data_IF_153162795449
#
_entry.id   IF_153162795449
#
_cell.length_a   1.000
_cell.length_b   1.000
_cell.length_c   1.000
_cell.angle_alpha   90.00
_cell.angle_beta   90.00
_cell.angle_gamma   90.00
#
_symmetry.space_group_name_H-M   'P 1'
#
loop_
_entity.id
_entity.type
_entity.pdbx_description
1 polymer ?
#
# COMPACT_ATOMS: atom_id res chain seq x y z
N UNK A 1 8.98 2.56 17.63
CA UNK A 1 8.74 3.19 16.30
C UNK A 1 8.49 1.99 15.03
N UNK A 2 7.27 2.50 14.88
CA UNK A 2 7.07 1.68 13.33
C UNK A 2 8.11 1.80 11.95
N UNK A 3 9.36 1.36 11.87
CA UNK A 3 9.95 1.47 10.71
C UNK A 3 9.30 1.13 9.79
N UNK A 4 7.95 1.99 8.89
CA UNK A 4 7.31 2.09 8.01
C UNK A 4 7.71 3.73 6.83
N UNK A 5 8.90 2.68 6.51
CA UNK A 5 8.35 4.00 4.70
C UNK A 5 7.41 3.00 4.42
N UNK A 6 6.27 3.71 3.82
CA UNK A 6 4.94 3.15 2.86
C UNK A 6 5.77 2.91 1.88
N UNK A 7 5.68 1.40 1.16
CA UNK A 7 5.91 1.11 -0.27
C UNK A 7 5.57 2.77 -1.45
N UNK A 8 6.22 3.01 -2.19
CA UNK A 8 6.09 3.52 -3.17
C UNK A 8 4.75 3.38 -4.15
N UNK A 9 4.36 3.83 -4.75
CA UNK A 9 3.38 3.95 -6.21
C UNK A 9 4.26 3.06 -6.80
N UNK A 10 5.40 2.94 -7.04
CA UNK A 10 6.13 2.12 -8.14
C UNK A 10 6.71 0.87 -7.63
N UNK A 11 6.36 0.63 -6.81
CA UNK A 11 7.02 -0.70 -5.91
C UNK A 11 5.44 -1.67 -5.64
N UNK A 12 4.05 -1.00 -5.45
CA UNK A 12 2.72 -1.27 -5.84
C UNK A 12 2.75 -1.55 -7.12
N UNK A 13 2.64 -1.22 -7.54
CA UNK A 13 2.57 -1.51 -9.57
C UNK A 13 3.18 -2.12 -9.73
N UNK A 14 4.15 -3.01 -9.66
CA UNK A 14 5.36 -3.82 -9.59
C UNK A 14 4.77 -4.98 -9.23
N UNK A 15 4.10 -5.17 -7.28
CA UNK A 15 3.70 -6.36 -6.98
C UNK A 15 2.14 -6.63 -7.44
N UNK A 16 1.83 -5.61 -7.82
CA UNK A 16 0.18 -6.18 -8.86
C UNK A 16 0.81 -6.84 -9.90
N UNK A 17 1.42 -6.28 -10.84
CA UNK A 17 2.36 -6.61 -12.04
C UNK A 17 2.46 -7.72 -11.87
N UNK A 18 3.70 -8.54 -11.10
CA UNK A 18 4.04 -9.79 -10.98
C UNK A 18 2.58 -10.65 -10.30
N UNK A 19 1.87 -10.23 -9.87
CA UNK A 19 0.94 -11.45 -8.85
C UNK A 19 -0.17 -11.60 -10.37
N UNK A 20 -0.78 -10.24 -11.41
CA UNK A 20 -1.16 -10.48 -12.70
C UNK A 20 -0.25 -11.48 -13.51
N UNK A 21 0.86 -11.67 -13.60
CA UNK A 21 1.74 -12.40 -13.96
C UNK A 21 1.90 -14.19 -13.17
N UNK A 22 0.89 -14.29 -12.80
CA UNK A 22 0.83 -15.73 -11.79
C UNK A 22 1.69 -15.66 -10.92
N UNK A 23 2.71 -15.02 -10.70
CA UNK A 23 3.55 -15.08 -9.30
C UNK A 23 3.09 -15.58 -7.99
N UNK A 24 3.41 -16.48 -7.11
CA UNK A 24 2.83 -16.95 -6.29
C UNK A 24 3.43 -15.24 -5.01
N UNK A 25 2.99 -14.86 -3.85
CA UNK A 25 3.09 -14.53 -2.67
C UNK A 25 4.52 -14.68 -1.88
N UNK A 26 4.96 -15.98 -1.96
CA UNK A 26 5.89 -16.45 -1.64
C UNK A 26 7.22 -15.54 -2.30
N UNK A 27 6.75 -16.42 -4.01
CA UNK A 27 8.03 -15.89 -5.19
C UNK A 27 7.81 -14.23 -4.83
N UNK A 28 7.21 -13.39 -4.95
CA UNK A 28 7.05 -12.08 -4.79
C UNK A 28 7.71 -11.81 -3.49
N UNK A 29 7.59 -12.05 -2.85
CA UNK A 29 8.21 -11.83 -1.59
C UNK A 29 9.82 -12.14 -1.56
N UNK A 30 10.39 -12.86 -2.52
CA UNK A 30 11.84 -13.53 -2.53
C UNK A 30 12.58 -12.76 -3.85
N UNK A 31 11.66 -12.03 -4.41
CA UNK A 31 12.22 -11.32 -5.65
C UNK A 31 12.55 -9.81 -5.06
N UNK A 32 11.30 -9.12 -4.22
CA UNK A 32 11.22 -7.78 -4.04
C UNK A 32 11.62 -7.87 -2.55
N UNK A 33 12.64 -8.32 -2.33
CA UNK A 33 13.38 -8.72 -0.61
C UNK A 33 12.05 -8.23 0.40
N UNK A 34 10.70 -8.02 0.38
CA UNK A 34 9.67 -7.39 1.87
C UNK A 34 9.30 -8.58 2.28
N UNK A 35 8.66 -8.29 3.55
CA UNK A 35 7.39 -8.82 3.94
C UNK A 35 6.49 -9.33 3.31
N UNK A 36 5.83 -10.91 3.45
CA UNK A 36 4.81 -11.50 3.00
C UNK A 36 3.72 -10.65 3.05
N UNK A 37 2.82 -10.28 4.32
CA UNK A 37 1.79 -9.58 4.98
C UNK A 37 1.66 -8.68 4.00
N UNK A 38 2.94 -7.64 3.78
CA UNK A 38 2.68 -6.20 3.02
C UNK A 38 1.99 -6.59 1.23
N UNK A 39 2.32 -7.58 0.83
CA UNK A 39 1.74 -8.57 -0.33
C UNK A 39 0.26 -8.45 -0.91
N UNK A 40 0.33 -8.99 0.80
CA UNK A 40 -1.61 -9.56 0.80
C UNK A 40 -2.45 -8.77 1.03
N UNK A 41 -1.88 -7.38 1.82
CA UNK A 41 -2.44 -6.51 1.88
C UNK A 41 -3.17 -5.86 0.62
N UNK A 42 -2.10 -5.29 -0.24
CA UNK A 42 -1.74 -4.93 -1.40
C UNK A 42 -2.56 -5.47 -2.73
N UNK A 43 -2.75 -6.55 -2.74
CA UNK A 43 -3.05 -7.84 -3.64
C UNK A 43 -5.01 -7.86 -3.56
N UNK A 44 -5.04 -7.68 -2.09
CA UNK A 44 -6.34 -7.70 -1.76
C UNK A 44 -6.94 -6.59 -1.94
N UNK A 45 -6.58 -5.37 -1.41
CA UNK A 45 -6.79 -4.38 -1.57
C UNK A 45 -7.16 -3.85 -3.19
N UNK A 46 -6.15 -4.06 -4.20
CA UNK A 46 -6.17 -4.08 -5.66
C UNK A 46 -7.43 -4.87 -6.44
N UNK A 47 -7.78 -6.20 -5.71
CA UNK A 47 -9.03 -7.44 -6.31
C UNK A 47 -10.29 -6.59 -6.08
N UNK A 48 -10.11 -5.64 -4.58
CA UNK A 48 -11.23 -5.18 -4.06
C UNK A 48 -12.16 -4.05 -5.15
N UNK A 49 -10.83 -3.12 -5.18
CA UNK A 49 -10.74 -1.40 -5.19
C UNK A 49 -10.56 -1.44 -6.65
N UNK A 50 -9.42 -2.19 -7.34
CA UNK A 50 -8.79 -2.13 -8.31
C UNK A 50 -7.45 -1.13 -8.77
N UNK A 51 -7.33 -0.60 -7.03
CA UNK A 51 -6.67 0.01 -7.03
C UNK A 51 -5.14 0.18 -6.33
N UNK A 52 -4.32 0.71 -6.96
CA UNK A 52 -2.86 0.18 -5.78
C UNK A 52 -2.74 1.83 -5.25
N UNK A 53 -3.39 2.80 -5.07
CA UNK A 53 -3.08 4.31 -4.55
C UNK A 53 -3.13 3.71 -2.52
N UNK A 54 -2.43 4.46 -1.85
CA UNK A 54 -3.05 4.71 -0.23
C UNK A 54 -3.98 5.43 0.00
N UNK A 55 -5.32 5.27 1.03
CA UNK A 55 -6.11 6.04 1.28
C UNK A 55 -5.31 6.92 1.85
N UNK A 56 -5.59 8.71 1.86
CA UNK A 56 -5.27 9.13 2.48
C UNK A 56 -5.65 9.32 3.57
N UNK A 57 -4.59 9.77 4.71
CA UNK A 57 -5.07 9.71 6.33
C UNK A 57 -5.75 10.80 6.75
N UNK A 58 -6.52 10.96 6.93
CA UNK A 58 -7.38 12.14 7.67
C UNK A 58 -7.09 12.86 9.25
N UNK A 59 -6.13 13.59 8.98
CA UNK A 59 -5.47 14.56 10.06
C UNK A 59 -6.36 14.50 11.14
N UNK A 60 -6.18 14.13 12.26
CA UNK A 60 -7.59 14.66 13.35
C UNK A 60 -7.53 16.67 13.04
N UNK A 61 -9.16 16.66 13.03
CA UNK A 61 -9.45 17.95 12.52
C UNK A 61 -8.87 18.97 13.63
N UNK A 62 -8.79 20.09 13.51
CA UNK A 62 -7.70 21.48 14.35
C UNK A 62 -9.08 21.56 15.26
N UNK A 63 -8.76 22.55 16.25
CA UNK A 63 -9.47 22.81 17.59
C UNK A 63 -10.04 24.27 16.83
N UNK A 64 -9.79 24.80 16.07
CA UNK A 64 -9.89 26.00 15.82
C UNK A 64 -10.17 25.72 13.96
N UNK A 65 -10.91 26.51 13.57
CA UNK A 65 -11.09 26.57 12.35
C UNK A 65 -10.68 28.02 11.47
N UNK A 66 -10.51 28.27 10.13
CA UNK A 66 -10.20 29.26 9.45
C UNK A 66 -10.98 30.18 10.09
N UNK A 67 -12.35 30.18 10.13
CA UNK A 67 -13.88 30.92 11.03
C UNK A 67 -13.31 31.47 11.81
N UNK A 68 -12.49 31.14 12.83
CA UNK A 68 -12.33 31.76 14.02
C UNK A 68 -11.30 32.40 13.99
N UNK A 69 -10.28 32.81 13.14
CA UNK A 69 -9.27 33.72 12.81
C UNK A 69 -9.81 35.13 12.57
#
# INVERSE_FOLDING_TARGET
MPKLCELTPFERREIVGLSKGGHSIRNISEILDKLKSTFYDIITKYNKENCTDTASRSSRPPALLEQDK
#
